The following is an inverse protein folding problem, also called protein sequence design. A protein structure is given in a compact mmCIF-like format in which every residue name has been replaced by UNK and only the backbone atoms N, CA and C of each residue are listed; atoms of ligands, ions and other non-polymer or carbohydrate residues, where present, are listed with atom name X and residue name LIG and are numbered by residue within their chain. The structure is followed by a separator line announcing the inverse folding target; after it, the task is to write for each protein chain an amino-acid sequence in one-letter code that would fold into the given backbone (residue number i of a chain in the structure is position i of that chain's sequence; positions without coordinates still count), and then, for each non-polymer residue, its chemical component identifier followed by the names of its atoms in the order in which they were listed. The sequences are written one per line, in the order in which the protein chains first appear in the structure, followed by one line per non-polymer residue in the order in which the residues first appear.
data_IF_659066013723
#
_entry.id   IF_659066013723
#
_cell.length_a   1.000
_cell.length_b   1.000
_cell.length_c   1.000
_cell.angle_alpha   90.00
_cell.angle_beta   90.00
_cell.angle_gamma   90.00
#
_symmetry.space_group_name_H-M   'P 1'
#
loop_
_entity.id
_entity.type
_entity.pdbx_description
1 polymer ?
#
# COMPACT_ATOMS: atom_id res chain seq x y z
N UNK A 1 -4.04 4.10 33.61
CA UNK A 1 -5.90 4.27 33.18
C UNK A 1 -6.01 5.80 32.74
N UNK A 2 -6.48 5.92 31.00
CA UNK A 2 -6.41 6.85 30.29
C UNK A 2 -8.48 6.37 30.10
N UNK A 3 -8.55 7.38 30.75
CA UNK A 3 -10.55 7.63 30.09
C UNK A 3 -10.61 8.50 29.29
N UNK A 4 -10.52 8.17 28.05
CA UNK A 4 -11.04 8.76 27.43
C UNK A 4 -12.86 8.73 26.41
N UNK A 5 -13.13 10.21 26.48
CA UNK A 5 -14.49 10.72 26.16
C UNK A 5 -15.04 10.00 25.03
N UNK A 6 -16.48 9.62 25.05
CA UNK A 6 -17.73 9.20 24.35
C UNK A 6 -18.39 10.91 24.10
N UNK A 7 -18.09 11.08 22.78
CA UNK A 7 -18.93 12.26 22.48
C UNK A 7 -20.26 12.01 21.68
N UNK A 8 -21.25 12.14 22.45
CA UNK A 8 -22.84 11.82 22.04
C UNK A 8 -22.94 13.06 20.63
N UNK A 9 -23.67 12.96 19.85
CA UNK A 9 -24.07 13.29 18.75
C UNK A 9 -25.16 12.65 18.16
N UNK A 10 -26.53 13.08 19.02
CA UNK A 10 -28.00 12.71 18.44
C UNK A 10 -28.54 14.11 18.20
N UNK A 11 -28.62 14.09 16.50
CA UNK A 11 -29.57 14.97 15.74
C UNK A 11 -30.02 14.16 14.37
N UNK A 12 -30.72 14.45 14.09
CA UNK A 12 -32.50 14.82 14.55
C UNK A 12 -33.61 14.47 13.44
N UNK A 13 -34.66 14.47 13.72
CA UNK A 13 -35.95 13.50 13.47
C UNK A 13 -36.01 14.73 11.92
N UNK A 14 -36.34 14.41 10.98
CA UNK A 14 -37.21 15.07 10.06
C UNK A 14 -38.53 14.36 9.59
N UNK A 15 -39.54 14.24 10.26
CA UNK A 15 -40.99 14.78 9.87
C UNK A 15 -41.09 14.26 7.86
N UNK A 16 -41.53 13.50 7.64
CA UNK A 16 -42.06 13.03 6.06
C UNK A 16 -43.45 12.86 6.25
N UNK A 17 -44.16 14.38 5.79
CA UNK A 17 -45.25 14.46 5.46
C UNK A 17 -45.78 13.49 4.29
N UNK A 18 -46.35 12.55 4.26
CA UNK A 18 -46.97 12.05 3.42
C UNK A 18 -48.36 13.04 2.64
N UNK A 19 -47.94 13.15 1.48
CA UNK A 19 -49.06 13.61 0.59
C UNK A 19 -49.85 12.42 -0.38
N UNK A 20 -51.29 12.42 -0.58
CA UNK A 20 -51.34 11.28 -1.43
C UNK A 20 -51.80 12.34 -2.70
N UNK A 21 -51.09 12.04 -3.74
CA UNK A 21 -51.75 12.42 -5.53
C UNK A 21 -52.38 11.62 -5.76
N UNK A 22 -53.59 11.69 -5.98
CA UNK A 22 -54.74 11.03 -6.78
C UNK A 22 -54.26 11.80 -8.34
N UNK A 23 -53.34 11.50 -9.07
CA UNK A 23 -53.82 12.03 -10.52
C UNK A 23 -53.94 10.13 -11.71
N UNK A 24 -55.60 9.94 -12.41
CA UNK A 24 -55.67 8.87 -13.43
C UNK A 24 -55.35 10.11 -14.42
N UNK A 25 -54.08 10.28 -14.91
CA UNK A 25 -53.48 10.43 -15.87
C UNK A 25 -52.98 9.56 -16.47
N UNK A 26 -53.76 8.56 -17.23
CA UNK A 26 -53.03 7.60 -18.96
C UNK A 26 -52.32 8.67 -19.77
N UNK A 27 -51.20 9.43 -19.65
CA UNK A 27 -50.57 9.44 -20.79
C UNK A 27 -49.61 8.76 -20.95
N UNK A 28 -49.64 8.88 -22.34
CA UNK A 28 -48.67 7.61 -22.72
C UNK A 28 -47.17 8.00 -22.28
N UNK A 29 -46.20 7.40 -21.38
CA UNK A 29 -44.78 7.25 -21.17
C UNK A 29 -43.88 7.13 -22.44
N UNK A 30 -43.72 8.17 -22.98
CA UNK A 30 -42.54 7.80 -24.51
C UNK A 30 -41.32 7.17 -23.32
N UNK A 31 -41.16 6.11 -24.54
CA UNK A 31 -40.36 4.96 -24.33
C UNK A 31 -38.88 5.06 -24.23
N UNK A 32 -38.83 5.93 -23.23
CA UNK A 32 -36.91 6.49 -22.82
C UNK A 32 -36.10 5.17 -22.82
N UNK A 33 -35.95 4.64 -23.94
CA UNK A 33 -34.56 3.35 -24.15
C UNK A 33 -33.60 4.41 -23.50
N UNK A 34 -33.34 4.49 -21.89
CA UNK A 34 -32.51 4.74 -21.84
C UNK A 34 -31.09 3.38 -21.79
N UNK A 35 -30.57 3.91 -22.52
CA UNK A 35 -29.23 3.23 -23.08
C UNK A 35 -28.46 3.55 -22.15
N UNK A 36 -28.70 2.12 -21.11
CA UNK A 36 -27.69 1.65 -20.03
C UNK A 36 -26.52 1.07 -20.65
N UNK A 37 -25.36 2.25 -21.03
CA UNK A 37 -24.35 2.16 -21.60
C UNK A 37 -23.43 1.52 -20.16
N UNK A 38 -23.63 -0.32 -19.72
CA UNK A 38 -22.81 -0.73 -19.06
C UNK A 38 -21.22 -0.41 -19.75
N UNK A 39 -20.91 0.48 -19.12
CA UNK A 39 -19.31 0.76 -19.13
C UNK A 39 -19.11 -0.09 -17.76
N UNK A 40 -18.21 -1.18 -18.01
CA UNK A 40 -17.49 -2.49 -16.64
C UNK A 40 -16.63 -1.44 -15.97
N UNK A 41 -17.04 -1.26 -15.18
CA UNK A 41 -16.04 -0.39 -13.69
C UNK A 41 -14.43 -1.08 -13.86
N UNK A 42 -14.12 0.27 -14.51
CA UNK A 42 -12.25 -0.56 -14.61
C UNK A 42 -11.80 -0.36 -13.26
N UNK A 43 -10.98 -1.53 -12.89
CA UNK A 43 -10.70 -2.03 -11.86
C UNK A 43 -9.61 -1.20 -11.77
N UNK A 44 -9.32 -0.32 -11.09
CA UNK A 44 -7.62 0.30 -11.01
C UNK A 44 -7.22 -0.65 -10.04
N UNK A 45 -6.27 -1.08 -11.01
CA UNK A 45 -5.28 -2.15 -10.34
C UNK A 45 -4.11 -1.20 -9.46
N UNK A 46 -3.52 -1.72 -8.27
CA UNK A 46 -2.90 -0.94 -7.54
C UNK A 46 -1.40 -1.78 -7.54
N UNK A 47 -0.77 -1.06 -7.82
CA UNK A 47 0.87 -1.68 -8.32
C UNK A 47 1.46 -2.55 -6.81
N UNK A 48 1.54 -3.52 -6.87
CA UNK A 48 1.83 -5.14 -6.17
C UNK A 48 3.11 -4.59 -6.07
N UNK A 49 4.08 -5.35 -5.10
CA UNK A 49 5.26 -5.74 -5.02
C UNK A 49 5.15 -7.06 -4.35
N UNK A 50 5.26 -7.90 -5.84
CA UNK A 50 5.07 -9.13 -5.68
C UNK A 50 6.65 -10.17 -4.90
N UNK A 51 7.72 -9.97 -5.07
CA UNK A 51 8.92 -10.43 -4.30
C UNK A 51 8.87 -10.21 -2.63
N UNK A 52 9.37 -11.32 -2.44
CA UNK A 52 9.91 -11.68 -1.11
C UNK A 52 11.40 -11.17 -0.68
N UNK A 53 11.62 -10.27 0.43
CA UNK A 53 13.05 -10.01 1.12
C UNK A 53 13.81 -11.30 1.15
N UNK A 54 15.14 -10.80 0.92
CA UNK A 54 16.05 -11.64 1.90
C UNK A 54 15.86 -11.43 3.01
N UNK A 55 16.08 -11.64 4.00
CA UNK A 55 16.01 -11.26 5.69
C UNK A 55 17.09 -11.78 6.30
N UNK A 56 17.86 -12.82 5.76
CA UNK A 56 18.95 -13.24 6.63
C UNK A 56 20.33 -12.89 6.17
N UNK A 57 21.22 -12.02 6.60
CA UNK A 57 22.87 -11.63 5.96
C UNK A 57 23.69 -11.82 6.88
N UNK A 58 24.93 -11.85 5.81
CA UNK A 58 26.62 -12.24 6.32
C UNK A 58 27.33 -11.40 6.26
N UNK A 59 27.95 -10.40 7.47
CA UNK A 59 28.55 -9.05 7.62
C UNK A 59 29.59 -10.13 6.59
N UNK A 60 30.04 -8.71 6.00
CA UNK A 60 31.32 -8.67 4.94
C UNK A 60 30.29 -9.57 3.48
N UNK A 61 29.21 -9.74 2.99
CA UNK A 61 28.59 -10.28 2.11
C UNK A 61 27.95 -9.61 1.48
N UNK A 62 27.71 -9.56 0.28
CA UNK A 62 26.73 -8.94 -0.79
C UNK A 62 25.59 -9.02 -0.56
N UNK A 63 24.54 -8.15 -0.08
CA UNK A 63 22.71 -8.19 -0.03
C UNK A 63 22.50 -7.74 -1.85
N UNK A 64 21.93 -8.37 -2.27
CA UNK A 64 21.27 -8.56 -3.43
C UNK A 64 19.74 -8.55 -3.77
N UNK A 65 18.72 -8.04 -3.47
CA UNK A 65 17.44 -8.06 -3.25
C UNK A 65 16.57 -7.73 -4.38
N UNK A 66 16.42 -7.93 -5.56
CA UNK A 66 16.03 -7.75 -7.00
C UNK A 66 14.32 -7.85 -6.54
N UNK A 67 13.72 -6.34 -6.41
CA UNK A 67 12.09 -6.11 -6.40
C UNK A 67 11.23 -6.33 -7.20
N UNK A 68 10.62 -7.54 -7.35
CA UNK A 68 9.20 -7.46 -8.39
C UNK A 68 8.10 -6.78 -8.41
N UNK A 69 7.63 -6.15 -9.42
CA UNK A 69 6.30 -5.66 -9.65
C UNK A 69 5.41 -5.98 -10.22
N UNK A 70 4.05 -5.80 -10.33
CA UNK A 70 3.10 -6.23 -10.97
C UNK A 70 2.99 -5.56 -12.41
N UNK A 71 3.56 -3.93 -12.25
CA UNK A 71 3.68 -3.10 -13.61
C UNK A 71 5.15 -2.72 -13.33
N UNK A 72 5.62 -1.39 -14.19
CA UNK A 72 7.16 -0.58 -14.55
C UNK A 72 6.80 0.54 -13.41
N UNK A 73 6.85 -0.10 -12.29
CA UNK A 73 6.56 0.99 -10.96
C UNK A 73 8.33 1.30 -10.99
N UNK A 74 8.75 2.22 -10.15
CA UNK A 74 9.52 2.89 -10.02
C UNK A 74 9.78 2.76 -8.04
N UNK A 75 10.89 1.75 -7.35
CA UNK A 75 10.62 1.35 -5.99
C UNK A 75 12.13 2.77 -5.77
N UNK A 76 11.93 3.31 -3.93
CA UNK A 76 12.48 4.23 -3.55
C UNK A 76 12.43 2.85 -2.04
N UNK A 77 13.68 3.38 -1.01
CA UNK A 77 14.00 3.47 0.12
C UNK A 77 13.47 4.52 1.03
N UNK A 78 12.27 4.31 1.89
CA UNK A 78 11.79 4.60 3.01
C UNK A 78 12.85 5.07 4.39
N UNK A 79 13.03 3.62 4.76
CA UNK A 79 13.77 3.28 5.99
C UNK A 79 15.02 2.42 5.33
N UNK A 80 16.25 2.25 5.80
CA UNK A 80 16.81 1.37 5.69
C UNK A 80 18.53 2.28 5.97
N UNK A 81 19.02 1.12 6.35
CA UNK A 81 20.89 1.00 7.20
C UNK A 81 21.36 1.67 5.94
N UNK A 82 22.20 2.43 6.64
CA UNK A 82 23.19 3.57 5.51
C UNK A 82 24.17 2.80 4.16
N UNK A 83 24.34 1.15 4.75
CA UNK A 83 25.06 0.78 3.51
C UNK A 83 24.61 -0.41 2.40
N UNK A 84 23.34 -0.26 2.41
CA UNK A 84 21.91 -0.65 1.98
C UNK A 84 21.92 0.67 0.73
N UNK A 85 21.37 0.66 -0.56
CA UNK A 85 20.54 1.92 -1.49
C UNK A 85 19.92 0.61 -2.45
N UNK A 86 19.65 1.33 -3.36
CA UNK A 86 18.74 1.03 -4.31
C UNK A 86 18.78 1.39 -5.75
N UNK A 87 19.03 0.60 -6.77
CA UNK A 87 19.80 1.02 -8.26
C UNK A 87 18.49 -0.41 -9.19
N UNK A 88 18.27 0.31 -10.09
CA UNK A 88 17.08 -0.45 -11.17
C UNK A 88 16.25 -1.65 -10.25
N UNK A 89 15.84 -0.73 -9.16
CA UNK A 89 14.76 -2.05 -8.42
C UNK A 89 15.31 -2.92 -7.72
N UNK A 90 16.76 -3.03 -7.52
CA UNK A 90 17.76 -3.61 -6.80
C UNK A 90 18.22 -3.51 -5.54
N UNK A 91 17.73 -3.74 -4.43
CA UNK A 91 18.02 -3.62 -3.02
C UNK A 91 19.30 -3.74 -3.11
N UNK A 92 20.65 -3.13 -3.38
CA UNK A 92 22.05 -3.66 -3.16
C UNK A 92 22.93 -3.29 -1.88
N UNK A 93 23.65 -3.74 -1.09
CA UNK A 93 24.59 -3.11 -0.26
C UNK A 93 25.38 -4.09 0.56
N UNK A 94 26.51 -3.99 1.13
CA UNK A 94 27.11 -4.58 1.75
C UNK A 94 27.84 -4.22 3.37
N UNK A 95 26.92 -4.92 4.50
CA UNK A 95 27.41 -4.33 5.99
C UNK A 95 29.11 -4.45 6.18
N UNK A 96 30.00 -3.26 6.12
CA UNK A 96 30.98 -2.87 6.12
C UNK A 96 32.09 -3.55 7.59
N UNK A 97 30.97 -3.68 9.26
CA UNK A 97 31.39 -3.40 10.20
C UNK A 97 31.43 -4.02 11.49
N UNK A 98 31.97 -4.91 12.26
CA UNK A 98 32.54 -5.72 12.73
C UNK A 98 32.20 -4.76 14.68
N UNK A 99 31.25 -3.90 14.65
CA UNK A 99 30.79 -3.57 15.74
C UNK A 99 29.30 -4.29 16.07
N UNK A 100 29.12 -4.86 17.22
CA UNK A 100 28.24 -5.71 17.88
C UNK A 100 26.41 -4.53 17.39
N UNK A 101 26.72 -3.22 16.81
CA UNK A 101 25.88 -2.70 16.42
C UNK A 101 25.13 -2.81 15.52
N UNK A 102 26.36 -3.19 13.99
CA UNK A 102 25.93 -3.74 13.07
C UNK A 102 25.07 -5.35 12.98
N UNK A 103 25.49 -6.14 13.66
CA UNK A 103 24.86 -7.25 14.14
C UNK A 103 23.36 -7.49 14.76
N UNK A 104 22.44 -7.49 14.32
CA UNK A 104 21.19 -7.71 15.10
C UNK A 104 20.18 -7.82 14.02
N UNK A 105 19.14 -6.44 13.81
CA UNK A 105 17.89 -6.27 13.29
C UNK A 105 17.70 -5.23 13.21
N UNK A 106 18.40 -4.94 11.14
CA UNK A 106 17.59 -3.86 11.20
C UNK A 106 16.63 -3.78 10.58
N UNK A 107 15.81 -2.51 10.10
CA UNK A 107 14.44 -2.86 9.66
C UNK A 107 14.68 -1.51 8.35
N UNK A 108 13.97 -2.05 7.35
CA UNK A 108 13.77 -2.15 5.88
C UNK A 108 12.74 -1.32 5.50
N UNK A 109 12.36 -0.46 5.12
CA UNK A 109 10.94 -0.42 4.02
C UNK A 109 11.10 0.41 3.13
N UNK A 110 10.43 -0.29 2.24
CA UNK A 110 10.43 0.52 0.74
C UNK A 110 9.05 1.26 -0.39
N UNK A 111 9.17 1.47 -0.98
CA UNK A 111 7.98 1.85 -1.70
C UNK A 111 8.08 2.22 -2.97
N UNK A 112 6.98 1.33 -3.89
CA UNK A 112 6.91 1.08 -5.34
C UNK A 112 5.55 1.89 -5.58
N UNK A 113 5.79 2.41 -6.37
CA UNK A 113 5.03 3.88 -7.32
C UNK A 113 4.69 3.73 -8.80
N UNK A 114 3.73 3.84 -9.47
CA UNK A 114 3.82 3.97 -10.84
C UNK A 114 3.21 5.66 -11.32
N UNK A 115 3.02 6.66 -9.99
CA UNK A 115 2.80 7.92 -9.54
C UNK A 115 1.45 8.06 -9.79
N UNK A 116 0.59 6.95 -9.59
CA UNK A 116 -0.77 7.13 -9.69
C UNK A 116 -1.27 6.27 -8.38
N UNK A 117 -0.74 4.84 -8.06
CA UNK A 117 -0.58 4.08 -6.63
C UNK A 117 0.91 3.91 -6.18
N UNK A 118 0.57 3.40 -5.10
CA UNK A 118 1.82 2.73 -4.55
C UNK A 118 1.62 1.38 -3.81
N UNK A 119 2.65 0.52 -3.03
CA UNK A 119 3.01 -0.50 -2.38
C UNK A 119 4.00 -0.32 -2.00
N UNK A 120 3.91 -0.38 -0.47
CA UNK A 120 4.96 -0.39 0.61
C UNK A 120 5.19 -2.27 0.79
N UNK A 121 6.63 -2.08 1.02
CA UNK A 121 7.02 -3.86 1.96
C UNK A 121 8.16 -3.31 2.95
N UNK A 122 7.64 -3.78 4.26
CA UNK A 122 8.23 -4.14 5.57
C UNK A 122 9.00 -5.05 5.92
N UNK A 123 10.22 -5.49 6.17
CA UNK A 123 10.79 -6.28 6.89
C UNK A 123 12.07 -6.04 7.16
N UNK A 124 12.67 -6.30 8.27
CA UNK A 124 13.78 -7.04 9.29
C UNK A 124 14.47 -7.41 8.71
N UNK A 125 15.72 -7.07 8.49
CA UNK A 125 16.98 -7.78 8.48
C UNK A 125 17.65 -8.28 9.08
N UNK A 126 17.95 -9.63 9.36
CA UNK A 126 18.66 -10.22 10.54
C UNK A 126 20.22 -10.56 9.81
N UNK A 127 21.25 -9.80 10.52
CA UNK A 127 22.43 -9.61 9.88
C UNK A 127 23.36 -10.58 11.25
N UNK A 128 24.19 -11.83 10.61
CA UNK A 128 24.85 -12.48 11.24
C UNK A 128 26.37 -12.03 11.42
N UNK A 129 27.17 -12.33 12.27
CA UNK A 129 28.80 -12.28 12.07
C UNK A 129 29.04 -13.01 11.27
N UNK A 130 29.91 -12.75 10.36
CA UNK A 130 30.64 -13.64 9.66
C UNK A 130 32.04 -14.11 10.00
N UNK A 131 31.90 -15.20 9.38
CA UNK A 131 33.63 -16.02 9.64
C UNK A 131 34.39 -15.38 8.99
N UNK A 132 35.75 -15.06 10.23
CA UNK A 132 36.82 -14.98 9.62
C UNK A 132 38.00 -15.87 9.36
#
# INVERSE_FOLDING_TARGET
MKKGLKNIVKNGLASLLAVPILSLGCGEIPNQDYLIKNSKPKIEQVDMIMSNPITNEIVNENYNYKIETDQRANCEILKAPKWIYIENNELKGKPHRISNDEVGKDSVSIKCSNNKYYDTQEFDLQIEPGIW
#
